data_IF_780110874534
#
_entry.id   IF_780110874534
#
_cell.length_a   1.000
_cell.length_b   1.000
_cell.length_c   1.000
_cell.angle_alpha   90.00
_cell.angle_beta   90.00
_cell.angle_gamma   90.00
#
_symmetry.space_group_name_H-M   'P 1'
#
loop_
_entity.id
_entity.type
_entity.pdbx_description
1 polymer ?
#
# COMPACT_ATOMS: atom_id res chain seq x y z
N UNK A 1 26.73 -17.35 33.70
CA UNK A 1 26.84 -18.11 32.35
C UNK A 1 25.69 -18.21 31.56
N UNK A 2 25.46 -17.23 31.34
CA UNK A 2 26.18 -16.08 30.48
C UNK A 2 26.01 -16.95 28.79
N UNK A 3 25.84 -16.59 27.58
CA UNK A 3 24.95 -15.04 27.59
C UNK A 3 25.00 -16.10 25.86
N UNK A 4 24.35 -14.90 25.10
CA UNK A 4 23.79 -14.58 23.37
C UNK A 4 23.38 -15.84 22.72
N UNK A 5 21.89 -14.77 22.47
CA UNK A 5 21.77 -13.31 21.69
C UNK A 5 21.48 -13.76 19.80
N UNK A 6 20.26 -13.09 19.66
CA UNK A 6 20.63 -12.40 18.17
C UNK A 6 19.21 -11.55 18.49
N UNK A 7 19.32 -10.52 18.34
CA UNK A 7 18.28 -8.91 18.13
C UNK A 7 17.61 -9.25 16.69
N UNK A 8 16.15 -9.16 16.27
CA UNK A 8 15.70 -8.49 15.25
C UNK A 8 14.89 -7.50 15.74
N UNK A 9 14.92 -6.40 16.36
CA UNK A 9 14.50 -5.23 16.34
C UNK A 9 13.54 -4.99 14.76
N UNK A 10 12.72 -4.54 14.56
CA UNK A 10 12.03 -3.60 13.38
C UNK A 10 10.87 -2.86 13.77
N UNK A 11 11.43 -1.40 13.53
CA UNK A 11 10.79 -0.45 13.25
C UNK A 11 9.83 0.03 14.69
N UNK A 12 10.73 1.02 15.26
CA UNK A 12 9.46 1.46 16.43
C UNK A 12 8.89 2.76 14.89
N UNK A 13 6.97 2.68 15.46
CA UNK A 13 6.20 4.04 14.66
C UNK A 13 6.07 4.52 15.93
N UNK A 14 6.21 5.75 16.83
CA UNK A 14 5.76 6.77 17.14
C UNK A 14 5.25 7.61 16.17
N UNK A 15 4.29 7.67 16.15
CA UNK A 15 3.53 8.79 15.26
C UNK A 15 2.48 9.43 15.93
N UNK A 16 2.38 10.66 16.43
CA UNK A 16 0.27 10.99 16.84
C UNK A 16 -0.51 10.46 16.32
N UNK A 17 -1.59 10.54 16.48
CA UNK A 17 -2.89 10.18 15.93
C UNK A 17 -2.77 10.86 14.66
N UNK A 18 -2.13 10.22 13.54
CA UNK A 18 -1.21 10.21 11.89
C UNK A 18 -2.70 9.25 12.09
N UNK A 19 -4.22 10.02 11.13
CA UNK A 19 -5.06 8.93 10.33
C UNK A 19 -4.60 8.03 9.11
N UNK A 20 -4.07 6.98 9.71
CA UNK A 20 -3.89 6.37 8.84
C UNK A 20 -4.84 5.97 7.55
N UNK A 21 -4.90 6.42 6.29
CA UNK A 21 -5.87 6.05 5.43
C UNK A 21 -6.48 4.58 5.11
N UNK A 22 -7.52 3.78 5.82
CA UNK A 22 -7.57 2.38 5.56
C UNK A 22 -8.50 2.72 3.82
N UNK A 23 -8.01 1.60 3.34
CA UNK A 23 -8.64 0.92 2.15
C UNK A 23 -9.00 0.17 2.11
N UNK A 24 -9.94 -0.43 2.33
CA UNK A 24 -10.84 -1.58 2.03
C UNK A 24 -10.66 -2.05 0.31
N UNK A 25 -9.96 -3.66 -0.13
CA UNK A 25 -10.11 -4.37 -0.90
C UNK A 25 -11.40 -5.55 -0.66
N UNK A 26 -11.76 -5.52 -1.84
CA UNK A 26 -13.23 -6.30 -2.13
C UNK A 26 -12.35 -7.40 -3.38
N UNK A 27 -13.23 -8.74 -3.00
CA UNK A 27 -12.48 -9.76 -3.96
C UNK A 27 -13.03 -9.30 -5.54
N UNK A 28 -13.79 -8.36 -5.69
CA UNK A 28 -14.42 -8.14 -6.72
C UNK A 28 -13.05 -6.83 -7.68
N UNK A 29 -11.82 -7.05 -6.87
CA UNK A 29 -10.91 -5.80 -7.02
C UNK A 29 -11.28 -4.39 -6.59
N UNK A 30 -12.20 -4.06 -6.24
CA UNK A 30 -13.05 -2.77 -5.65
C UNK A 30 -11.98 -2.57 -4.38
N UNK A 31 -11.43 -1.36 -4.81
CA UNK A 31 -10.66 -0.81 -3.42
C UNK A 31 -11.86 0.47 -3.26
N UNK A 32 -11.74 0.26 -1.96
CA UNK A 32 -12.79 1.29 -0.97
C UNK A 32 -12.07 1.84 0.00
N UNK A 33 -12.15 3.40 -0.04
CA UNK A 33 -10.97 4.30 0.70
C UNK A 33 -11.63 4.70 2.00
N UNK A 34 -11.88 4.29 2.79
CA UNK A 34 -12.60 4.86 4.60
C UNK A 34 -12.84 6.20 4.65
N UNK A 35 -11.50 7.24 4.54
CA UNK A 35 -11.59 8.77 4.83
C UNK A 35 -12.42 9.27 3.94
N UNK A 36 -12.32 8.92 2.68
CA UNK A 36 -12.98 10.08 1.98
C UNK A 36 -14.47 8.97 0.98
N UNK A 37 -14.58 7.76 2.19
CA UNK A 37 -15.89 7.06 1.69
C UNK A 37 -16.21 7.00 -0.17
N UNK A 38 -15.46 6.62 -0.53
CA UNK A 38 -15.26 6.55 -2.28
C UNK A 38 -14.62 5.17 -2.75
N UNK A 39 -14.99 4.46 -3.64
CA UNK A 39 -14.10 3.84 -4.31
C UNK A 39 -12.94 4.47 -5.19
N UNK A 40 -11.74 3.88 -5.26
CA UNK A 40 -10.69 4.07 -5.46
C UNK A 40 -10.09 3.61 -6.33
N UNK A 41 -8.49 3.56 -6.88
CA UNK A 41 -7.83 3.34 -8.35
C UNK A 41 -6.66 2.43 -7.53
N UNK A 42 -6.00 1.86 -8.02
CA UNK A 42 -4.33 1.52 -8.24
C UNK A 42 -3.50 3.03 -7.78
N UNK A 43 -4.01 3.60 -9.02
CA UNK A 43 -2.99 4.80 -9.01
C UNK A 43 -3.07 5.99 -8.04
N UNK A 44 -4.62 6.10 -8.02
CA UNK A 44 -4.84 6.79 -6.48
C UNK A 44 -4.32 6.89 -5.35
N UNK A 45 -3.99 5.23 -5.47
CA UNK A 45 -3.31 5.12 -4.05
C UNK A 45 -2.11 5.54 -3.98
N UNK A 46 -1.15 5.01 -5.50
CA UNK A 46 0.25 5.71 -5.52
C UNK A 46 -0.13 7.45 -5.44
N UNK A 47 -1.00 8.06 -5.18
CA UNK A 47 -0.85 9.45 -5.45
C UNK A 47 -0.70 9.78 -4.05
N UNK A 48 -1.62 8.78 -3.19
CA UNK A 48 -1.71 8.93 -1.47
C UNK A 48 0.04 8.97 -1.25
N UNK A 49 0.28 7.87 -1.41
CA UNK A 49 1.78 7.48 -1.00
C UNK A 49 2.94 8.58 -1.44
N UNK A 50 2.72 8.71 -2.22
CA UNK A 50 3.76 9.97 -3.52
C UNK A 50 3.44 11.40 -2.62
N UNK A 51 2.16 11.43 -2.40
CA UNK A 51 1.88 12.95 -1.19
C UNK A 51 2.50 12.36 0.19
N UNK A 52 2.98 11.08 0.80
CA UNK A 52 3.35 11.15 1.92
C UNK A 52 2.25 10.95 2.51
N UNK A 53 1.44 10.52 2.19
CA UNK A 53 -0.25 9.81 3.22
C UNK A 53 0.19 8.62 3.75
N UNK A 54 -0.13 8.31 4.29
CA UNK A 54 0.00 6.46 5.37
C UNK A 54 -1.21 6.00 4.66
N UNK A 55 -1.03 5.21 3.96
CA UNK A 55 -1.93 4.07 3.29
C UNK A 55 -1.82 2.36 3.65
N UNK A 56 -3.10 2.46 4.10
CA UNK A 56 -2.93 1.02 4.90
C UNK A 56 -3.82 0.12 3.62
N UNK A 57 -3.87 -0.90 3.09
CA UNK A 57 -5.28 -1.95 1.95
C UNK A 57 -5.56 -3.07 3.20
N UNK A 58 -6.32 -3.09 3.63
CA UNK A 58 -7.12 -4.39 4.21
C UNK A 58 -8.03 -4.93 3.35
N UNK A 59 -7.60 -6.42 3.15
CA UNK A 59 -8.61 -7.64 2.38
C UNK A 59 -10.06 -7.69 3.39
N UNK A 60 -10.74 -7.46 2.96
CA UNK A 60 -12.74 -6.82 3.54
C UNK A 60 -13.27 -8.62 3.95
N UNK A 61 -12.32 -9.67 3.26
CA UNK A 61 -12.69 -10.71 3.46
C UNK A 61 -11.95 -11.34 4.42
N UNK A 62 -10.55 -11.42 4.17
CA UNK A 62 -9.98 -12.07 5.11
C UNK A 62 -9.24 -11.39 5.86
N UNK A 63 -9.45 -9.88 6.05
CA UNK A 63 -9.08 -8.84 7.16
C UNK A 63 -7.19 -8.87 7.11
N UNK A 64 -6.84 -9.53 5.92
CA UNK A 64 -5.16 -9.26 5.80
C UNK A 64 -4.76 -7.52 5.38
N UNK A 65 -3.49 -7.79 6.38
CA UNK A 65 -2.56 -6.67 5.36
C UNK A 65 -2.15 -6.93 4.09
N UNK A 66 -2.37 -6.44 3.15
CA UNK A 66 -2.57 -6.29 1.85
C UNK A 66 -2.03 -5.02 1.31
N UNK A 67 -0.92 -4.09 2.10
CA UNK A 67 -0.30 -2.95 1.83
C UNK A 67 0.84 -2.90 0.57
N UNK A 68 2.03 -3.73 1.66
CA UNK A 68 2.87 -4.31 0.94
C UNK A 68 2.67 -4.96 -0.14
N UNK A 69 1.78 -5.59 -0.70
CA UNK A 69 1.42 -6.84 -2.02
C UNK A 69 0.96 -5.79 -3.06
N UNK A 70 -0.08 -4.78 -2.45
CA UNK A 70 -1.10 -3.64 -3.49
C UNK A 70 0.61 -2.29 -3.91
N UNK A 71 0.93 -2.22 -2.91
CA UNK A 71 2.10 -1.23 -3.29
C UNK A 71 3.18 -1.82 -4.37
N UNK A 72 3.73 -2.96 -4.43
CA UNK A 72 4.53 -3.90 -5.24
C UNK A 72 3.76 -3.94 -6.63
N UNK A 73 2.20 -4.18 -6.43
CA UNK A 73 1.84 -4.46 -8.08
C UNK A 73 1.78 -3.40 -8.60
N UNK A 74 1.46 -1.83 -7.81
CA UNK A 74 1.60 -0.33 -8.25
C UNK A 74 2.97 -0.24 -9.43
N UNK A 75 3.58 -0.77 -8.42
CA UNK A 75 5.46 -0.42 -9.09
C UNK A 75 5.60 -1.22 -10.31
N UNK A 76 4.59 -2.26 -10.13
CA UNK A 76 4.85 -2.78 -11.32
C UNK A 76 4.10 -2.56 -12.66
N UNK A 77 3.16 -2.62 -12.25
CA UNK A 77 2.46 -1.52 -13.38
C UNK A 77 2.56 -0.52 -14.21
N UNK A 78 3.13 0.46 -13.34
CA UNK A 78 3.72 1.80 -13.73
C UNK A 78 5.26 1.73 -14.98
N UNK A 79 5.83 0.18 -14.28
CA UNK A 79 7.20 -0.19 -15.26
C UNK A 79 6.67 -0.79 -16.59
N UNK A 80 5.73 -1.41 -16.42
CA UNK A 80 4.87 -2.03 -17.35
C UNK A 80 3.85 -1.03 -18.38
N UNK A 81 3.77 -0.03 -18.07
CA UNK A 81 3.36 1.44 -19.11
C UNK A 81 4.27 1.80 -19.87
N UNK A 82 5.43 1.98 -19.01
CA UNK A 82 6.31 2.61 -19.30
C UNK A 82 6.89 1.62 -20.57
N UNK A 83 7.22 1.02 -20.62
CA UNK A 83 7.99 0.18 -21.72
C UNK A 83 6.88 -0.45 -22.50
N UNK A 84 5.75 0.26 -22.36
CA UNK A 84 5.12 -0.02 -23.79
C UNK A 84 4.71 1.73 -24.63
N UNK A 85 5.59 2.68 -24.56
CA UNK A 85 5.71 3.32 -25.57
C UNK A 85 6.81 3.05 -26.45
N UNK A 86 5.84 2.40 -27.81
CA UNK A 86 6.31 2.72 -28.86
C UNK A 86 7.18 3.62 -29.57
N UNK A 87 8.12 3.51 -29.61
CA UNK A 87 8.97 4.38 -30.49
C UNK A 87 8.68 4.31 -32.02
N UNK A 88 7.86 5.57 -31.98
CA UNK A 88 7.65 6.08 -33.54
C UNK A 88 7.41 7.72 -33.81
N UNK A 89 7.69 8.05 -34.93
CA UNK A 89 8.61 7.35 -36.40
C UNK A 89 10.34 7.03 -36.36
#
# INVERSE_FOLDING_TARGET
MEESSKVATDGGQSAGPQTTRVVKRYSNRKLYDTVESRYVTLPQIAEYVRQGEDVRIIDNTTKEDLTRMTLAQILYEEERKQSRLPWGP
#
